data_IF_124343972588
#
_entry.id   IF_124343972588
#
_cell.length_a   1.000
_cell.length_b   1.000
_cell.length_c   1.000
_cell.angle_alpha   90.00
_cell.angle_beta   90.00
_cell.angle_gamma   90.00
#
_symmetry.space_group_name_H-M   'P 1'
#
loop_
_entity.id
_entity.type
_entity.pdbx_description
1 polymer ?
#
# COMPACT_ATOMS: atom_id res chain seq x y z
N UNK A 1 -30.29 -9.71 0.80
CA UNK A 1 -28.88 -9.95 1.77
C UNK A 1 -27.99 -9.99 0.43
N UNK A 2 -27.41 -8.81 -0.44
CA UNK A 2 -26.70 -8.83 -1.41
C UNK A 2 -25.58 -8.53 -0.94
N UNK A 3 -24.55 -9.39 -0.82
CA UNK A 3 -22.93 -8.91 -0.67
C UNK A 3 -22.48 -8.15 -1.65
N UNK A 4 -22.55 -6.66 -1.52
CA UNK A 4 -21.48 -6.02 -2.36
C UNK A 4 -20.12 -6.28 -2.78
N UNK A 5 -19.91 -6.18 -3.76
CA UNK A 5 -18.42 -6.74 -4.54
C UNK A 5 -17.35 -5.76 -3.82
N UNK A 6 -16.59 -6.08 -2.99
CA UNK A 6 -15.35 -5.58 -2.35
C UNK A 6 -14.11 -5.68 -3.78
N UNK A 7 -14.34 -5.57 -4.82
CA UNK A 7 -13.88 -5.19 -6.06
C UNK A 7 -12.84 -4.07 -5.82
N UNK A 8 -11.41 -4.04 -5.29
CA UNK A 8 -10.61 -3.39 -5.75
C UNK A 8 -10.40 -1.94 -4.81
N UNK A 9 -9.77 -2.16 -3.12
CA UNK A 9 -9.47 -1.04 -2.63
C UNK A 9 -8.22 -0.81 -3.51
N UNK A 10 -7.77 -0.04 -4.20
CA UNK A 10 -6.67 0.59 -4.99
C UNK A 10 -5.35 0.01 -4.19
N UNK A 11 -4.71 -0.71 -5.08
CA UNK A 11 -3.48 -1.34 -4.69
C UNK A 11 -2.43 -0.25 -5.93
N UNK A 12 -3.51 0.54 -6.62
CA UNK A 12 -2.15 1.48 -7.86
C UNK A 12 -1.90 2.61 -7.24
N UNK A 13 -2.13 2.77 -6.00
CA UNK A 13 -1.01 4.17 -4.92
C UNK A 13 0.22 3.58 -4.67
N UNK A 14 0.11 2.29 -4.69
CA UNK A 14 1.53 1.34 -3.98
C UNK A 14 3.20 1.66 -5.07
N UNK A 15 3.03 1.90 -6.48
CA UNK A 15 3.74 1.97 -7.10
C UNK A 15 4.63 3.13 -7.50
N UNK A 16 4.73 4.28 -6.35
CA UNK A 16 5.32 5.66 -6.87
C UNK A 16 6.45 5.72 -5.29
N UNK A 17 5.82 4.95 -4.72
CA UNK A 17 7.19 5.47 -3.53
C UNK A 17 8.43 4.99 -3.13
N UNK A 18 9.16 4.24 -4.28
CA UNK A 18 10.55 4.07 -3.83
C UNK A 18 11.67 4.55 -5.05
N UNK A 19 11.06 5.88 -5.02
CA UNK A 19 12.31 5.90 -6.33
C UNK A 19 12.86 7.47 -6.20
N UNK A 20 13.27 7.75 -4.73
CA UNK A 20 13.95 9.30 -4.48
C UNK A 20 14.77 9.17 -3.02
N UNK A 21 16.21 8.29 -3.50
CA UNK A 21 17.02 8.67 -2.65
C UNK A 21 17.78 9.49 -3.59
N UNK A 22 17.62 10.95 -3.01
CA UNK A 22 18.32 12.24 -4.09
C UNK A 22 19.81 12.19 -2.41
N UNK A 23 20.90 11.85 -3.05
CA UNK A 23 22.24 12.10 -2.69
C UNK A 23 22.70 13.37 -3.06
N UNK A 24 23.23 14.88 -2.43
CA UNK A 24 24.10 15.74 -2.25
C UNK A 24 24.78 15.96 -3.44
N UNK A 25 24.45 16.50 -4.71
CA UNK A 25 25.14 17.68 -5.42
C UNK A 25 26.56 18.40 -5.12
N UNK A 26 27.53 17.33 -5.50
CA UNK A 26 29.12 18.02 -5.52
C UNK A 26 29.19 17.89 -6.65
N UNK A 27 30.20 19.32 -7.59
CA UNK A 27 30.06 20.03 -8.94
C UNK A 27 31.00 18.21 -9.11
N UNK A 28 30.86 18.01 -10.34
CA UNK A 28 31.45 17.23 -11.38
C UNK A 28 32.04 17.75 -12.66
N UNK A 29 33.05 17.58 -12.91
CA UNK A 29 33.73 17.56 -14.14
C UNK A 29 33.05 16.63 -15.22
N UNK A 30 32.35 17.12 -16.52
CA UNK A 30 31.83 16.27 -17.33
C UNK A 30 33.05 15.91 -17.98
N UNK A 31 33.42 14.41 -17.64
CA UNK A 31 33.95 13.34 -18.76
C UNK A 31 32.76 12.49 -19.32
N UNK A 32 32.61 12.78 -20.64
CA UNK A 32 31.32 11.96 -21.59
C UNK A 32 31.78 10.60 -21.21
N UNK A 33 30.84 9.71 -20.57
CA UNK A 33 31.34 8.30 -20.43
C UNK A 33 31.47 7.63 -21.41
N UNK A 34 32.49 6.48 -22.27
CA UNK A 34 31.97 5.69 -23.43
C UNK A 34 31.06 4.95 -23.50
N UNK A 35 30.77 4.53 -24.93
CA UNK A 35 29.51 4.40 -24.92
C UNK A 35 28.88 3.01 -23.89
N UNK A 36 27.84 3.42 -23.49
CA UNK A 36 27.16 2.22 -22.71
C UNK A 36 27.37 1.04 -22.32
N UNK A 37 27.97 0.44 -21.61
CA UNK A 37 28.15 -0.56 -21.11
C UNK A 37 26.79 -1.18 -20.13
N UNK A 38 25.58 -1.96 -20.45
CA UNK A 38 24.35 -1.80 -19.79
C UNK A 38 25.06 -1.75 -18.47
N UNK A 39 24.73 -1.05 -17.77
CA UNK A 39 24.57 -1.34 -16.23
C UNK A 39 23.40 -2.55 -16.11
N UNK A 40 23.39 -3.61 -15.77
CA UNK A 40 22.77 -4.60 -15.59
C UNK A 40 21.99 -3.90 -14.30
N UNK A 41 20.98 -4.44 -15.18
CA UNK A 41 19.13 -3.94 -14.26
C UNK A 41 19.56 -4.94 -12.63
N UNK A 42 19.50 -3.79 -11.55
CA UNK A 42 19.48 -4.86 -10.79
C UNK A 42 17.95 -5.63 -10.40
N UNK A 43 17.86 -6.80 -9.65
CA UNK A 43 17.07 -7.70 -9.62
C UNK A 43 15.64 -7.08 -9.54
N UNK A 44 15.40 -6.03 -8.45
CA UNK A 44 14.89 -5.00 -8.13
C UNK A 44 13.67 -4.77 -9.50
N UNK A 45 14.88 -3.84 -10.21
CA UNK A 45 14.36 -3.22 -11.19
C UNK A 45 13.19 -3.92 -12.65
N UNK A 46 14.15 -5.12 -12.62
CA UNK A 46 13.82 -5.95 -13.34
C UNK A 46 11.94 -6.52 -13.28
N UNK A 47 12.43 -7.23 -11.84
CA UNK A 47 11.09 -7.23 -11.33
C UNK A 47 10.01 -6.15 -11.33
N UNK A 48 10.10 -4.69 -11.15
CA UNK A 48 9.80 -3.88 -11.57
C UNK A 48 9.00 -3.19 -12.83
N UNK A 49 9.62 -3.91 -14.01
CA UNK A 49 9.42 -3.40 -15.12
C UNK A 49 8.10 -4.86 -15.28
N UNK A 50 8.37 -6.19 -15.06
CA UNK A 50 7.08 -7.14 -14.65
C UNK A 50 6.04 -6.33 -13.92
N UNK A 51 6.04 -5.75 -13.53
CA UNK A 51 4.89 -4.75 -11.99
C UNK A 51 4.30 -3.97 -13.34
N UNK A 52 5.02 -3.40 -13.64
CA UNK A 52 4.79 -1.96 -14.66
C UNK A 52 4.15 -2.60 -15.50
N UNK A 53 4.06 -3.86 -16.04
CA UNK A 53 3.39 -4.88 -17.05
C UNK A 53 2.41 -5.32 -16.69
N UNK A 54 1.85 -5.11 -15.49
CA UNK A 54 0.93 -6.01 -15.06
C UNK A 54 1.29 -7.80 -15.10
N UNK A 55 2.50 -8.18 -15.29
CA UNK A 55 2.88 -9.47 -15.33
C UNK A 55 3.28 -9.60 -13.67
N UNK A 56 1.91 -9.91 -13.13
CA UNK A 56 2.48 -10.30 -11.49
C UNK A 56 2.97 -11.77 -11.47
N UNK A 57 2.25 -12.50 -11.38
CA UNK A 57 2.86 -14.45 -11.73
C UNK A 57 4.30 -14.46 -12.42
N UNK A 58 5.26 -14.02 -13.14
CA UNK A 58 6.39 -14.04 -13.50
C UNK A 58 7.08 -12.92 -12.49
N UNK A 59 6.45 -11.45 -12.11
CA UNK A 59 7.19 -11.01 -11.50
C UNK A 59 7.75 -11.61 -9.64
N UNK A 60 6.33 -12.74 -9.30
CA UNK A 60 6.47 -13.19 -8.36
C UNK A 60 7.74 -14.28 -8.19
N UNK A 61 7.53 -15.27 -9.30
CA UNK A 61 8.26 -16.21 -9.61
C UNK A 61 9.67 -15.80 -9.32
N UNK A 62 9.90 -14.45 -9.95
CA UNK A 62 11.24 -13.98 -10.42
C UNK A 62 11.73 -13.58 -8.84
N UNK A 63 11.14 -13.06 -8.33
CA UNK A 63 10.68 -12.37 -6.55
C UNK A 63 10.99 -13.79 -5.56
N UNK A 64 10.73 -14.34 -5.62
CA UNK A 64 10.83 -15.87 -5.03
C UNK A 64 12.25 -16.09 -5.14
N UNK A 65 12.62 -16.45 -7.03
CA UNK A 65 14.15 -17.23 -7.07
C UNK A 65 14.85 -16.31 -6.81
N UNK A 66 14.87 -14.52 -6.11
CA UNK A 66 15.78 -14.49 -6.31
C UNK A 66 16.01 -14.12 -4.28
N UNK A 67 14.54 -13.99 -3.78
CA UNK A 67 14.85 -14.19 -2.06
C UNK A 67 15.11 -15.48 -1.18
N UNK A 68 15.41 -16.57 -2.29
CA UNK A 68 15.90 -17.56 -1.82
C UNK A 68 17.71 -18.00 -1.57
N UNK A 69 18.22 -16.58 -2.33
CA UNK A 69 19.74 -16.36 -2.14
C UNK A 69 19.38 -15.23 -1.43
N UNK A 70 18.66 -14.23 -1.78
CA UNK A 70 19.06 -12.63 -0.71
C UNK A 70 17.75 -12.95 0.00
N UNK A 71 17.52 -13.78 1.09
CA UNK A 71 16.49 -13.69 2.06
C UNK A 71 16.00 -12.23 2.46
N UNK A 72 17.12 -11.16 3.25
CA UNK A 72 16.86 -10.26 3.56
C UNK A 72 16.88 -8.88 2.44
N UNK A 73 16.96 -8.86 1.37
CA UNK A 73 16.88 -8.04 0.30
C UNK A 73 15.70 -6.97 0.56
N UNK A 74 15.51 -6.38 1.62
CA UNK A 74 14.28 -5.70 1.62
C UNK A 74 13.42 -4.62 0.70
N UNK A 75 13.57 -4.22 -0.27
CA UNK A 75 13.14 -4.22 -1.38
C UNK A 75 12.60 -5.16 -2.42
N UNK A 76 13.09 -6.36 -2.80
CA UNK A 76 12.35 -7.59 -3.25
C UNK A 76 11.31 -7.95 -2.46
N UNK A 77 11.78 -8.08 -1.08
CA UNK A 77 10.55 -9.13 -0.09
C UNK A 77 9.25 -7.68 -0.02
N UNK A 78 9.59 -6.23 -0.34
CA UNK A 78 8.67 -5.41 -0.21
C UNK A 78 7.80 -5.69 -1.49
N UNK A 79 8.78 -5.64 -2.85
CA UNK A 79 7.45 -5.95 -4.67
C UNK A 79 6.50 -7.17 -4.06
N UNK A 80 7.47 -8.39 -3.47
CA UNK A 80 6.94 -9.43 -3.21
C UNK A 80 5.25 -9.62 -2.52
N UNK A 81 5.76 -8.43 -1.70
CA UNK A 81 4.53 -8.10 -0.88
C UNK A 81 3.23 -7.10 -1.29
N UNK A 82 3.69 -6.33 -2.40
CA UNK A 82 3.19 -5.48 -3.21
C UNK A 82 2.51 -6.74 -4.94
N UNK A 83 2.81 -7.57 -4.84
CA UNK A 83 2.71 -8.28 -6.19
C UNK A 83 1.32 -9.47 -5.72
N UNK A 84 1.86 -9.63 -4.07
CA UNK A 84 1.20 -10.95 -3.38
C UNK A 84 -0.64 -10.20 -3.18
N UNK A 85 -0.57 -8.48 -3.36
CA UNK A 85 -1.68 -8.28 -2.67
C UNK A 85 -2.34 -8.14 -4.69
N UNK A 86 -1.76 -7.52 -5.41
CA UNK A 86 -2.29 -7.75 -6.82
C UNK A 86 -2.84 -9.04 -6.95
N UNK A 87 -2.45 -10.09 -6.61
CA UNK A 87 -2.67 -11.40 -6.99
C UNK A 87 -4.20 -12.14 -6.12
N UNK A 88 -4.18 -11.33 -5.29
CA UNK A 88 -5.68 -11.67 -4.87
C UNK A 88 -5.52 -12.51 -3.60
N UNK A 89 -3.84 -12.57 -2.94
CA UNK A 89 -3.68 -13.31 -1.75
C UNK A 89 -3.30 -12.58 -0.74
N UNK A 90 -4.36 -11.34 0.00
CA UNK A 90 -3.96 -10.77 1.31
C UNK A 90 -2.90 -11.31 2.32
N UNK A 91 -3.67 -12.66 2.44
CA UNK A 91 -2.64 -13.39 3.45
C UNK A 91 -1.38 -13.12 3.85
N UNK A 92 -0.41 -13.63 2.35
CA UNK A 92 0.45 -13.77 2.56
C UNK A 92 1.06 -12.56 2.19
N UNK A 93 0.39 -11.91 1.13
CA UNK A 93 0.96 -9.98 1.42
C UNK A 93 0.81 -9.75 2.73
N UNK A 94 0.11 -9.79 3.79
CA UNK A 94 -0.15 -9.54 5.46
C UNK A 94 1.34 -10.15 5.78
N UNK A 95 1.62 -10.89 5.96
CA UNK A 95 2.70 -12.12 6.55
C UNK A 95 4.00 -11.93 5.96
N UNK A 96 4.41 -10.90 4.77
CA UNK A 96 5.32 -10.42 3.95
C UNK A 96 5.51 -9.31 4.38
N UNK A 97 4.77 -8.47 4.87
CA UNK A 97 4.86 -6.79 5.39
C UNK A 97 4.94 -6.89 6.91
N UNK A 98 4.23 -7.86 7.27
CA UNK A 98 4.62 -7.75 8.90
C UNK A 98 6.17 -8.62 8.99
N UNK A 99 6.56 -9.68 8.67
CA UNK A 99 7.94 -9.80 8.29
C UNK A 99 9.17 -8.83 8.26
N UNK A 100 8.39 -7.66 7.39
CA UNK A 100 9.42 -6.26 6.76
C UNK A 100 9.24 -5.30 8.32
N UNK A 101 7.57 -4.78 8.60
CA UNK A 101 7.83 -3.96 9.60
C UNK A 101 8.93 -5.28 11.25
N UNK A 102 9.04 -6.22 11.01
CA UNK A 102 10.12 -6.34 12.04
C UNK A 102 11.46 -6.61 11.96
N UNK A 103 11.77 -7.18 11.02
CA UNK A 103 12.96 -6.60 10.37
C UNK A 103 13.82 -5.43 9.72
N UNK A 104 12.89 -4.68 9.40
CA UNK A 104 13.02 -3.21 8.74
C UNK A 104 12.15 -2.06 9.68
N UNK A 105 12.15 -1.79 11.03
CA UNK A 105 11.01 -0.90 11.41
C UNK A 105 10.92 0.49 11.11
N UNK A 106 11.78 0.96 10.84
CA UNK A 106 12.32 2.35 9.82
C UNK A 106 11.35 2.51 8.76
N UNK A 107 11.12 1.37 8.05
CA UNK A 107 10.51 1.50 6.98
C UNK A 107 8.96 2.02 6.91
N UNK A 108 8.62 2.89 6.55
CA UNK A 108 6.61 3.27 6.84
C UNK A 108 6.46 2.55 5.80
N UNK A 109 6.35 1.77 4.60
CA UNK A 109 5.98 1.45 3.57
C UNK A 109 5.12 0.10 3.56
N UNK A 110 5.71 -1.04 4.60
CA UNK A 110 5.08 -2.18 5.15
C UNK A 110 3.99 -1.69 6.27
N UNK A 111 4.15 -0.95 7.01
CA UNK A 111 2.95 -0.27 7.97
C UNK A 111 2.11 -0.15 7.41
N UNK A 112 2.19 1.17 6.18
CA UNK A 112 1.16 1.44 5.15
C UNK A 112 0.45 0.50 4.96
N UNK A 113 0.87 -0.58 4.17
CA UNK A 113 0.40 -1.70 3.14
C UNK A 113 -0.68 -2.37 4.10
N UNK A 114 0.22 -2.51 5.32
CA UNK A 114 -0.48 -3.46 6.40
C UNK A 114 -1.75 -2.67 6.55
N UNK A 115 -1.71 -1.46 7.04
CA UNK A 115 -3.07 -0.38 7.24
C UNK A 115 -4.08 -0.67 6.12
N UNK A 116 -3.68 -0.47 4.53
CA UNK A 116 -4.74 -0.52 3.75
C UNK A 116 -5.46 -2.15 3.80
N UNK A 117 -4.34 -3.42 3.90
CA UNK A 117 -5.17 -4.66 3.82
C UNK A 117 -6.21 -4.66 4.95
N UNK A 118 -5.81 -4.36 6.10
CA UNK A 118 -6.77 -4.44 7.63
C UNK A 118 -7.79 -3.72 7.37
N UNK A 119 -7.75 -2.45 6.68
CA UNK A 119 -8.93 -1.69 6.06
C UNK A 119 -9.73 -2.41 5.32
N UNK A 120 -9.38 -3.13 4.28
CA UNK A 120 -10.00 -3.59 2.85
C UNK A 120 -10.68 -5.36 4.10
N UNK A 121 -10.32 -5.63 5.48
CA UNK A 121 -10.91 -7.09 5.74
C UNK A 121 -12.03 -6.08 6.72
N UNK A 122 -12.25 -4.73 6.64
CA UNK A 122 -13.24 -4.45 8.16
C UNK A 122 -12.48 -3.94 9.55
N UNK A 123 -11.11 -4.41 9.39
CA UNK A 123 -10.68 -4.49 10.88
C UNK A 123 -9.77 -3.02 10.92
N UNK A 124 -10.61 -1.95 10.99
CA UNK A 124 -10.55 -0.65 11.13
C UNK A 124 -9.26 -0.20 11.96
N UNK A 125 -9.29 -0.81 13.55
CA UNK A 125 -8.70 -0.37 14.38
C UNK A 125 -7.06 -0.94 14.63
N UNK A 126 -7.14 -1.63 13.93
CA UNK A 126 -6.00 -2.77 13.22
C UNK A 126 -5.12 -1.92 12.15
N UNK A 127 -5.98 -1.88 11.47
CA UNK A 127 -5.57 -0.47 9.97
C UNK A 127 -5.31 0.97 10.52
N UNK A 128 -5.58 1.76 11.53
CA UNK A 128 -5.21 3.19 12.21
C UNK A 128 -4.07 2.63 12.80
N UNK A 129 -4.18 1.98 13.95
CA UNK A 129 -2.86 1.47 14.12
C UNK A 129 -1.22 1.40 13.22
N UNK A 130 -1.35 0.47 12.53
CA UNK A 130 -0.24 -0.04 11.00
C UNK A 130 0.09 1.44 10.38
N UNK A 131 -1.04 2.40 10.31
CA UNK A 131 -1.00 3.65 9.62
C UNK A 131 -0.55 4.99 10.24
N UNK A 132 -0.75 5.00 11.85
CA UNK A 132 0.37 5.72 12.77
C UNK A 132 1.38 5.06 12.82
N UNK A 133 2.18 3.82 12.98
CA UNK A 133 3.28 3.70 12.55
C UNK A 133 4.44 3.79 11.48
N UNK A 134 3.30 3.88 10.23
CA UNK A 134 3.76 4.43 9.12
C UNK A 134 4.12 5.57 9.09
N UNK A 135 3.37 6.78 10.26
CA UNK A 135 3.64 7.86 10.13
C UNK A 135 4.77 8.31 11.07
N UNK A 136 4.29 7.71 12.16
CA UNK A 136 6.06 7.61 13.40
C UNK A 136 7.08 7.26 12.28
N UNK A 137 7.05 6.40 11.59
CA UNK A 137 8.51 6.04 11.25
C UNK A 137 8.96 7.08 10.17
N UNK A 138 8.06 7.64 9.32
CA UNK A 138 8.50 8.47 8.34
C UNK A 138 7.44 9.98 8.99
N UNK A 139 7.31 10.93 9.67
CA UNK A 139 6.34 11.87 9.38
C UNK A 139 5.96 12.89 8.39
N UNK A 140 6.56 12.46 7.16
CA UNK A 140 6.80 13.61 6.19
C UNK A 140 6.35 11.96 4.92
N UNK A 141 5.59 10.75 5.27
CA UNK A 141 4.82 10.35 4.43
C UNK A 141 3.25 10.29 4.15
N UNK A 142 2.83 11.30 3.22
CA UNK A 142 1.84 11.72 2.42
C UNK A 142 1.26 10.74 2.27
N UNK A 143 1.02 8.91 1.75
CA UNK A 143 0.34 8.44 1.29
C UNK A 143 -0.36 8.02 2.40
N UNK A 144 -0.18 7.42 3.50
CA UNK A 144 0.10 6.96 5.02
C UNK A 144 -1.02 8.28 5.60
N UNK A 145 -0.77 9.39 5.03
CA UNK A 145 -1.98 10.35 5.83
C UNK A 145 -3.37 10.15 5.31
N UNK A 146 -3.19 10.05 3.95
CA UNK A 146 -4.32 10.35 2.43
C UNK A 146 -5.09 8.77 2.80
N UNK A 147 -4.15 7.72 3.32
CA UNK A 147 -5.06 6.23 3.73
C UNK A 147 -5.80 6.18 5.08
N UNK A 148 -5.16 7.31 6.35
CA UNK A 148 -5.64 7.30 7.39
C UNK A 148 -7.12 7.86 7.45
N UNK A 149 -7.15 9.29 6.29
CA UNK A 149 -8.34 9.92 5.94
C UNK A 149 -9.30 9.27 5.10
N UNK A 150 -8.69 8.42 4.20
CA UNK A 150 -9.73 7.79 3.98
C UNK A 150 -10.40 6.12 4.83
N UNK A 151 -9.37 6.01 5.70
CA UNK A 151 -10.00 5.18 6.89
C UNK A 151 -11.02 5.49 7.85
N UNK A 152 -10.43 6.90 8.12
CA UNK A 152 -11.65 7.29 9.02
C UNK A 152 -13.05 7.79 8.23
N UNK A 153 -13.02 7.98 6.84
CA UNK A 153 -14.54 7.95 6.39
C UNK A 153 -15.40 6.78 6.15
N UNK A 154 -14.16 5.52 6.22
CA UNK A 154 -14.92 4.04 6.08
C UNK A 154 -15.42 4.35 7.45
N UNK A 155 -14.79 4.39 8.40
CA UNK A 155 -14.81 4.35 9.40
C UNK A 155 -16.43 5.15 10.32
N UNK A 156 -16.25 6.54 9.70
CA UNK A 156 -17.58 6.96 9.65
C UNK A 156 -18.84 6.04 9.36
N UNK A 157 -18.90 5.99 7.95
CA UNK A 157 -19.94 5.13 7.22
C UNK A 157 -19.74 3.95 7.98
N UNK A 158 -19.59 2.96 8.79
CA UNK A 158 -19.88 2.12 9.62
C UNK A 158 -20.49 2.50 10.96
N UNK A 159 -19.77 3.67 11.10
CA UNK A 159 -20.79 4.06 12.87
C UNK A 159 -21.96 4.94 12.50
N UNK A 160 -21.97 5.39 11.44
CA UNK A 160 -23.53 6.23 10.95
C UNK A 160 -24.14 4.62 10.64
N UNK A 161 -24.30 3.70 10.07
CA UNK A 161 -24.91 2.22 9.51
C UNK A 161 -25.22 1.92 10.57
N UNK A 162 -24.38 1.82 12.25
CA UNK A 162 -24.79 1.40 13.57
C UNK A 162 -25.68 2.39 14.14
N UNK A 163 -25.73 3.02 14.19
CA UNK A 163 -26.76 4.37 14.49
C UNK A 163 -27.70 4.51 13.73
N UNK A 164 -28.05 4.16 12.77
CA UNK A 164 -29.66 3.82 12.00
C UNK A 164 -29.87 2.55 12.39
N UNK A 165 -29.21 1.60 12.76
CA UNK A 165 -29.18 0.45 12.80
C UNK A 165 -30.24 0.39 14.81
N UNK A 166 -29.50 1.49 15.26
CA UNK A 166 -30.00 1.33 16.87
C UNK A 166 -31.18 1.96 16.88
N UNK A 167 -31.76 2.86 16.11
CA UNK A 167 -32.80 3.62 15.99
C UNK A 167 -33.24 3.93 14.63
N UNK A 168 -33.85 2.85 14.10
CA UNK A 168 -35.15 3.37 12.88
C UNK A 168 -35.74 4.54 12.63
N UNK A 169 -36.37 5.67 13.75
CA UNK A 169 -36.62 7.09 13.81
C UNK A 169 -35.42 7.86 13.07
N UNK A 170 -34.50 7.58 13.50
CA UNK A 170 -33.62 8.92 13.75
C UNK A 170 -32.98 8.91 12.07
N UNK A 171 -33.22 10.70 11.68
CA UNK A 171 -33.40 10.71 10.24
C UNK A 171 -32.09 11.63 9.79
N UNK A 172 -30.99 11.82 10.70
CA UNK A 172 -29.70 11.94 11.00
C UNK A 172 -28.61 10.97 10.19
N UNK A 173 -28.84 9.80 10.71
CA UNK A 173 -27.74 8.88 10.71
C UNK A 173 -27.84 8.55 9.54
N UNK A 174 -29.07 8.20 8.68
CA UNK A 174 -29.05 7.66 7.49
C UNK A 174 -28.45 8.77 6.28
N UNK A 175 -28.95 10.13 6.58
CA UNK A 175 -28.15 11.36 5.85
C UNK A 175 -26.86 11.47 6.26
N UNK A 176 -26.35 11.72 7.40
CA UNK A 176 -24.77 11.30 7.45
C UNK A 176 -24.00 10.27 6.64
N UNK A 177 -24.73 8.81 6.71
CA UNK A 177 -24.43 7.60 6.21
C UNK A 177 -23.88 7.80 4.64
N UNK A 178 -25.42 8.36 4.42
CA UNK A 178 -25.41 8.37 2.71
C UNK A 178 -24.12 9.58 2.47
N UNK A 179 -23.68 10.72 3.04
CA UNK A 179 -22.29 11.80 2.84
C UNK A 179 -20.95 10.93 3.02
N UNK A 180 -21.23 9.84 4.40
CA UNK A 180 -20.09 9.80 4.09
C UNK A 180 -19.82 8.03 2.95
N UNK A 181 -20.45 8.07 2.71
CA UNK A 181 -20.94 6.81 1.35
C UNK A 181 -20.30 7.32 0.30
N UNK A 182 -20.73 8.40 0.17
CA UNK A 182 -20.87 9.71 -1.40
C UNK A 182 -19.12 10.03 -1.14
N UNK A 183 -18.56 10.35 0.04
CA UNK A 183 -17.52 10.55 0.12
C UNK A 183 -16.27 9.36 -0.15
N UNK A 184 -16.54 8.56 0.27
CA UNK A 184 -15.88 7.48 0.07
C UNK A 184 -16.21 6.59 -1.39
N UNK A 185 -16.61 6.53 -2.04
CA UNK A 185 -16.73 6.98 -3.56
C UNK A 185 -16.06 7.52 -3.94
N UNK A 186 -16.21 8.95 -3.90
CA UNK A 186 -15.46 9.55 -4.71
C UNK A 186 -13.95 9.64 -4.28
N UNK A 187 -13.36 9.30 -3.31
CA UNK A 187 -12.17 9.48 -2.80
C UNK A 187 -11.95 8.40 -3.74
N UNK A 188 -12.05 7.17 -3.65
CA UNK A 188 -12.11 5.33 -4.55
C UNK A 188 -11.81 6.28 -6.22
N UNK A 189 -12.44 7.20 -6.95
CA UNK A 189 -12.45 7.72 -8.25
C UNK A 189 -11.09 8.48 -8.03
N UNK A 190 -10.67 9.00 -7.24
CA UNK A 190 -9.15 9.67 -7.48
C UNK A 190 -8.22 8.92 -7.30
N UNK A 191 -8.07 7.45 -7.34
CA UNK A 191 -7.04 6.76 -7.10
C UNK A 191 -6.78 5.76 -8.24
#
# INVERSE_FOLDING_TARGET
>A
MSALPLRSFAVRSLILALAAVVAPATAQVVVEPPASVPVPESEAAGIAALMGKQQWEPALARADAFLKKNPRDAQVRFQRGVILGELARPQEAMTAFEGLTQDFPELPEPYNNLGVLYAAQGRYEAAREQLHKAIAAHPGYVTAYENLGDLYVAMAAATYQQAAKLDPKNRTAPAKLALARELGARVRAVH
#
